data_IF_765602086316
#
_entry.id   IF_765602086316
#
_cell.length_a   1.000
_cell.length_b   1.000
_cell.length_c   1.000
_cell.angle_alpha   90.00
_cell.angle_beta   90.00
_cell.angle_gamma   90.00
#
_symmetry.space_group_name_H-M   'P 1'
#
loop_
_entity.id
_entity.type
_entity.pdbx_description
1 polymer ?
#
# COMPACT_ATOMS: atom_id res chain seq x y z
N UNK A 1 -5.35 -85.51 4.01
CA UNK A 1 -5.45 -84.02 3.24
C UNK A 1 -6.51 -83.24 3.86
N UNK A 2 -7.66 -83.74 4.25
CA UNK A 2 -8.60 -82.61 4.91
C UNK A 2 -8.57 -82.62 6.34
N UNK A 3 -8.19 -83.35 7.01
CA UNK A 3 -7.61 -83.43 8.70
C UNK A 3 -6.34 -82.61 8.95
N UNK A 4 -5.80 -82.30 7.89
CA UNK A 4 -4.64 -81.79 8.39
C UNK A 4 -4.54 -80.32 7.68
N UNK A 5 -5.83 -79.54 7.02
CA UNK A 5 -6.38 -78.16 6.40
C UNK A 5 -7.30 -77.66 7.91
N UNK A 6 -8.18 -78.85 8.01
CA UNK A 6 -8.98 -78.53 9.08
C UNK A 6 -8.04 -77.88 10.32
N UNK A 7 -6.85 -78.77 10.58
CA UNK A 7 -5.67 -78.71 11.75
C UNK A 7 -5.34 -77.21 11.22
N UNK A 8 -4.84 -76.66 10.26
CA UNK A 8 -4.64 -75.48 9.98
C UNK A 8 -5.54 -74.38 10.44
N UNK A 9 -6.33 -74.61 10.21
CA UNK A 9 -7.71 -73.64 9.69
C UNK A 9 -7.86 -73.41 11.27
N UNK A 10 -7.90 -74.58 12.13
CA UNK A 10 -8.24 -74.14 13.98
C UNK A 10 -6.72 -73.98 14.48
N UNK A 11 -6.06 -74.13 14.14
CA UNK A 11 -4.49 -73.41 14.01
C UNK A 11 -4.48 -71.48 13.99
N UNK A 12 -5.05 -70.82 12.98
CA UNK A 12 -5.15 -70.05 12.06
C UNK A 12 -6.67 -69.30 13.03
N UNK A 13 -7.50 -69.71 13.36
CA UNK A 13 -8.75 -69.32 13.98
C UNK A 13 -8.20 -69.09 15.54
N UNK A 14 -7.29 -69.78 16.31
CA UNK A 14 -6.88 -69.40 17.77
C UNK A 14 -5.73 -68.24 17.57
N UNK A 15 -5.59 -68.09 16.39
CA UNK A 15 -4.32 -67.12 16.57
C UNK A 15 -4.79 -65.68 15.96
N UNK A 16 -5.66 -65.53 15.29
CA UNK A 16 -6.57 -64.55 14.66
C UNK A 16 -7.70 -63.71 15.98
N UNK A 17 -7.02 -62.35 16.13
CA UNK A 17 -7.92 -61.77 17.46
C UNK A 17 -9.51 -61.93 17.03
N UNK A 18 -10.11 -61.85 18.38
CA UNK A 18 -11.73 -61.90 18.41
C UNK A 18 -12.46 -60.56 17.60
N UNK A 19 -12.90 -61.38 16.43
CA UNK A 19 -13.76 -60.16 15.75
C UNK A 19 -14.35 -58.94 16.63
N UNK A 20 -14.78 -59.29 17.85
CA UNK A 20 -15.90 -58.12 18.47
C UNK A 20 -14.97 -57.63 18.97
N UNK A 21 -13.49 -58.04 19.86
CA UNK A 21 -12.79 -57.31 20.09
C UNK A 21 -12.84 -55.97 19.29
N UNK A 22 -11.68 -56.42 18.00
CA UNK A 22 -11.37 -55.77 16.86
C UNK A 22 -12.38 -54.57 16.54
N UNK A 23 -13.44 -54.79 16.49
CA UNK A 23 -14.87 -54.03 15.95
C UNK A 23 -15.39 -53.04 17.34
N UNK A 24 -15.09 -53.79 18.46
CA UNK A 24 -15.10 -52.81 19.70
C UNK A 24 -14.17 -52.04 19.79
N UNK A 25 -12.44 -52.43 19.56
CA UNK A 25 -11.56 -51.34 19.17
C UNK A 25 -11.55 -50.53 18.25
N UNK A 26 -12.36 -50.14 17.22
CA UNK A 26 -12.16 -49.71 15.89
C UNK A 26 -13.08 -48.53 16.54
N UNK A 27 -14.33 -48.88 16.92
CA UNK A 27 -15.63 -48.34 17.76
C UNK A 27 -15.09 -47.37 18.34
N UNK A 28 -14.11 -47.64 19.30
CA UNK A 28 -13.82 -46.66 20.46
C UNK A 28 -12.84 -45.30 20.07
N UNK A 29 -11.93 -45.96 18.83
CA UNK A 29 -11.32 -45.12 18.11
C UNK A 29 -12.10 -43.87 17.13
N UNK A 30 -13.10 -44.62 16.59
CA UNK A 30 -13.37 -43.47 15.76
C UNK A 30 -14.91 -42.95 16.49
N UNK A 31 -15.15 -43.38 17.80
CA UNK A 31 -15.75 -42.35 18.76
C UNK A 31 -14.71 -40.93 19.05
N UNK A 32 -13.48 -41.80 19.62
CA UNK A 32 -12.27 -40.88 19.97
C UNK A 32 -12.04 -39.42 18.61
N UNK A 33 -11.91 -40.16 17.51
CA UNK A 33 -11.80 -38.93 16.22
C UNK A 33 -13.04 -38.32 15.72
N UNK A 34 -13.64 -38.77 16.19
CA UNK A 34 -15.25 -38.10 15.89
C UNK A 34 -15.41 -36.77 16.87
N UNK A 35 -15.29 -37.27 18.39
CA UNK A 35 -15.26 -36.45 19.26
C UNK A 35 -13.92 -35.07 19.39
N UNK A 36 -12.73 -35.30 18.86
CA UNK A 36 -11.47 -34.40 18.26
C UNK A 36 -12.07 -33.62 17.07
N UNK A 37 -12.57 -34.24 16.12
CA UNK A 37 -13.14 -33.55 14.56
C UNK A 37 -14.35 -32.23 15.52
N UNK A 38 -15.21 -32.95 16.09
CA UNK A 38 -16.06 -31.86 16.45
C UNK A 38 -15.13 -30.81 17.50
N UNK A 39 -14.03 -30.80 18.04
CA UNK A 39 -13.75 -30.17 18.90
C UNK A 39 -13.12 -28.95 18.42
N UNK A 40 -12.04 -29.67 17.20
CA UNK A 40 -11.27 -28.73 15.98
C UNK A 40 -12.23 -27.91 15.25
N UNK A 41 -14.10 -28.22 14.59
CA UNK A 41 -14.65 -27.55 13.73
C UNK A 41 -15.08 -26.78 15.60
N UNK A 42 -15.17 -26.78 16.30
CA UNK A 42 -15.73 -25.99 17.05
C UNK A 42 -13.98 -24.78 17.92
N UNK A 43 -13.52 -24.80 17.32
CA UNK A 43 -11.92 -24.34 17.31
C UNK A 43 -12.27 -23.08 16.64
N UNK A 44 -12.46 -23.74 15.09
CA UNK A 44 -12.43 -22.95 13.39
C UNK A 44 -13.10 -22.55 13.70
N UNK A 45 -14.84 -22.27 13.76
CA UNK A 45 -16.11 -21.80 14.27
C UNK A 45 -15.88 -20.28 15.11
N UNK A 46 -14.95 -20.42 16.07
CA UNK A 46 -14.86 -19.49 17.45
C UNK A 46 -13.67 -18.61 16.62
N UNK A 47 -12.33 -19.44 16.13
CA UNK A 47 -11.86 -18.11 15.10
C UNK A 47 -12.02 -17.31 14.22
N UNK A 48 -12.83 -17.94 13.09
CA UNK A 48 -14.12 -17.25 12.54
C UNK A 48 -14.71 -16.34 13.39
N UNK A 49 -15.44 -16.94 13.92
CA UNK A 49 -16.10 -15.51 14.83
C UNK A 49 -15.05 -14.19 15.66
N UNK A 50 -14.09 -15.11 15.87
CA UNK A 50 -12.93 -13.62 16.82
C UNK A 50 -12.45 -13.02 15.29
N UNK A 51 -12.20 -13.49 14.27
CA UNK A 51 -11.72 -12.97 13.15
C UNK A 51 -12.56 -11.99 12.78
N UNK A 52 -14.00 -11.99 12.73
CA UNK A 52 -15.28 -11.24 12.28
C UNK A 52 -15.09 -10.00 13.56
N UNK A 53 -14.72 -10.28 14.70
CA UNK A 53 -14.65 -8.88 15.67
C UNK A 53 -13.78 -7.90 16.03
N UNK A 54 -12.27 -8.87 15.07
CA UNK A 54 -10.96 -8.24 14.73
C UNK A 54 -11.20 -6.73 14.36
N UNK A 55 -10.33 -5.61 14.83
CA UNK A 55 -10.54 -4.58 13.96
C UNK A 55 -9.14 -4.56 12.88
N UNK A 56 -8.49 -5.88 13.05
CA UNK A 56 -7.22 -5.46 12.07
C UNK A 56 -8.35 -6.50 10.73
N UNK A 57 -9.20 -6.77 10.62
CA UNK A 57 -10.14 -6.88 9.30
C UNK A 57 -11.58 -5.74 9.05
N UNK A 58 -11.46 -4.92 9.69
CA UNK A 58 -11.92 -3.81 8.90
C UNK A 58 -11.08 -3.96 7.28
N UNK A 59 -12.18 -4.09 6.18
CA UNK A 59 -11.75 -4.65 4.92
C UNK A 59 -10.72 -3.74 4.33
N UNK A 60 -9.48 -3.81 3.99
CA UNK A 60 -8.76 -2.77 4.07
C UNK A 60 -9.18 -2.36 2.33
N UNK A 61 -9.20 -1.25 2.19
CA UNK A 61 -9.55 -0.37 0.67
C UNK A 61 -8.44 -0.42 0.04
N UNK A 62 -7.46 -0.94 0.05
CA UNK A 62 -6.12 -0.46 -0.63
C UNK A 62 -6.52 -0.99 -2.26
N UNK A 63 -7.02 -2.19 -2.47
CA UNK A 63 -7.62 -2.19 -3.54
C UNK A 63 -8.23 -1.33 -4.31
N UNK A 64 -8.98 -0.92 -3.69
CA UNK A 64 -10.57 0.03 -4.09
C UNK A 64 -9.95 1.07 -4.10
N UNK A 65 -8.54 1.84 -3.63
CA UNK A 65 -7.60 2.86 -3.54
C UNK A 65 -7.20 3.16 -4.91
N UNK A 66 -6.16 1.74 -5.41
CA UNK A 66 -5.54 1.75 -6.45
C UNK A 66 -6.69 1.58 -7.39
N UNK A 67 -7.40 1.61 -7.76
CA UNK A 67 -8.46 0.93 -9.15
C UNK A 67 -9.07 2.74 -8.69
N UNK A 68 -9.06 3.26 -7.71
CA UNK A 68 -9.82 4.92 -7.99
C UNK A 68 -8.18 5.60 -8.64
N UNK A 69 -6.95 5.49 -8.05
CA UNK A 69 -5.89 6.11 -8.20
C UNK A 69 -5.29 6.17 -9.69
N UNK A 70 -5.41 4.93 -9.99
CA UNK A 70 -4.74 4.41 -11.54
C UNK A 70 -5.68 3.72 -12.27
N UNK A 71 -5.46 4.48 -13.39
CA UNK A 71 -6.61 3.95 -14.48
C UNK A 71 -5.44 3.04 -15.28
N UNK A 72 -5.86 2.37 -15.94
CA UNK A 72 -4.80 1.32 -16.72
C UNK A 72 -4.29 2.03 -18.15
N UNK A 73 -3.00 2.25 -18.45
CA UNK A 73 -2.38 2.50 -19.06
C UNK A 73 -1.44 2.32 -19.74
N UNK A 74 -2.09 1.97 -21.14
CA UNK A 74 -0.97 1.58 -22.24
C UNK A 74 -0.41 2.49 -23.47
N UNK A 75 1.35 2.39 -23.58
CA UNK A 75 1.90 2.71 -24.73
C UNK A 75 2.21 2.26 -25.56
N UNK A 76 1.83 1.63 -26.75
CA UNK A 76 2.20 0.70 -27.30
C UNK A 76 2.88 1.38 -28.82
N UNK A 77 3.97 0.57 -29.27
CA UNK A 77 4.31 0.93 -30.49
C UNK A 77 3.74 1.47 -31.54
N UNK A 78 2.43 1.09 -31.43
CA UNK A 78 1.50 1.28 -32.89
C UNK A 78 1.68 2.78 -32.35
N UNK A 79 1.04 3.76 -31.66
CA UNK A 79 1.31 5.07 -31.50
C UNK A 79 2.19 5.83 -31.82
N UNK A 80 1.35 6.84 -32.73
CA UNK A 80 2.43 8.14 -33.10
C UNK A 80 3.11 8.57 -31.90
N UNK A 81 4.17 9.78 -31.59
CA UNK A 81 4.88 10.11 -31.12
C UNK A 81 3.35 11.19 -30.78
N UNK A 82 3.00 12.12 -31.17
CA UNK A 82 1.79 12.71 -30.84
C UNK A 82 0.52 12.17 -30.23
N UNK A 83 0.11 11.18 -30.32
CA UNK A 83 -0.72 10.51 -29.90
C UNK A 83 -0.37 9.95 -28.25
N UNK A 84 1.23 9.22 -28.29
CA UNK A 84 1.26 9.34 -27.21
C UNK A 84 1.22 9.80 -26.57
N UNK A 85 1.99 11.76 -26.75
CA UNK A 85 2.17 12.86 -26.16
C UNK A 85 0.83 13.05 -25.27
N UNK A 86 -0.70 13.17 -26.14
CA UNK A 86 -1.48 13.45 -25.70
C UNK A 86 -2.29 12.18 -24.72
N UNK A 87 -1.94 11.16 -24.90
CA UNK A 87 -2.79 9.93 -23.96
C UNK A 87 -1.61 10.37 -22.95
N UNK A 88 -0.19 10.86 -22.50
CA UNK A 88 0.14 11.29 -21.54
C UNK A 88 0.01 12.54 -20.66
N UNK A 89 -0.24 13.30 -21.41
CA UNK A 89 -1.03 14.72 -21.01
C UNK A 89 -2.34 13.66 -20.64
N UNK A 90 -3.55 13.56 -21.49
CA UNK A 90 -4.61 13.15 -20.79
C UNK A 90 -5.05 12.61 -18.99
N UNK A 91 -3.68 11.48 -19.33
CA UNK A 91 -3.67 10.78 -18.08
C UNK A 91 -3.37 11.85 -16.92
N UNK A 92 -2.32 12.89 -16.75
CA UNK A 92 -1.97 13.65 -16.27
C UNK A 92 -2.82 14.58 -15.48
N UNK A 93 -3.98 15.00 -16.52
CA UNK A 93 -5.29 15.75 -16.37
C UNK A 93 -6.01 15.16 -15.74
N UNK A 94 -6.49 13.54 -16.20
CA UNK A 94 -7.60 13.39 -15.41
C UNK A 94 -6.55 12.84 -14.10
N UNK A 95 -6.09 12.40 -13.71
CA UNK A 95 -5.15 12.65 -12.07
C UNK A 95 -5.37 13.50 -11.29
N UNK A 96 -5.13 15.00 -11.70
CA UNK A 96 -5.15 15.99 -11.17
C UNK A 96 -6.73 16.21 -11.06
N UNK A 97 -7.69 15.84 -11.68
CA UNK A 97 -8.64 16.69 -11.63
C UNK A 97 -9.60 15.72 -10.58
N UNK A 98 -8.72 14.14 -10.11
CA UNK A 98 -9.66 13.35 -9.63
C UNK A 98 -9.20 13.33 -8.33
N UNK A 99 -8.27 13.69 -7.78
CA UNK A 99 -7.58 13.85 -6.39
C UNK A 99 -8.56 14.42 -5.24
N UNK A 100 -9.48 15.38 -5.93
CA UNK A 100 -9.98 16.43 -4.77
C UNK A 100 -11.20 15.06 -3.88
N UNK A 101 -11.74 14.17 -5.03
CA UNK A 101 -12.90 13.06 -4.97
C UNK A 101 -11.94 11.93 -4.32
N UNK A 102 -11.09 11.42 -4.89
CA UNK A 102 -10.48 10.48 -4.10
C UNK A 102 -9.93 11.00 -2.65
N UNK A 103 -9.58 11.99 -2.29
CA UNK A 103 -9.87 12.40 -0.74
C UNK A 103 -11.11 12.69 -0.19
N UNK A 104 -11.67 13.08 -0.87
CA UNK A 104 -12.94 13.31 0.08
C UNK A 104 -13.67 11.75 -0.07
N UNK A 105 -13.56 10.60 -0.37
CA UNK A 105 -13.59 9.33 -0.77
C UNK A 105 -12.87 8.48 0.97
N UNK A 106 -11.66 8.50 0.70
CA UNK A 106 -10.99 7.46 1.62
C UNK A 106 -10.45 8.44 2.55
N UNK A 107 -10.17 9.84 2.70
CA UNK A 107 -9.17 10.83 4.14
C UNK A 107 -10.68 11.18 4.64
N UNK A 108 -11.52 11.81 3.99
CA UNK A 108 -12.70 12.46 4.82
C UNK A 108 -13.16 11.95 6.30
N UNK A 109 -13.11 10.73 6.80
CA UNK A 109 -13.84 10.37 7.60
C UNK A 109 -12.18 10.11 9.02
N UNK A 110 -11.16 10.12 8.50
CA UNK A 110 -9.96 10.41 8.99
C UNK A 110 -9.15 12.31 9.36
N UNK A 111 -10.26 13.03 8.62
CA UNK A 111 -9.64 14.28 9.12
C UNK A 111 -10.23 15.24 10.47
N UNK A 112 -10.66 14.12 11.69
CA UNK A 112 -10.94 14.81 12.69
C UNK A 112 -10.45 13.82 13.73
N UNK A 113 -9.40 12.79 13.22
CA UNK A 113 -8.23 12.57 13.86
C UNK A 113 -7.02 12.78 13.89
N UNK A 114 -6.45 13.85 12.61
CA UNK A 114 -5.78 14.94 12.69
C UNK A 114 -5.44 15.86 13.75
N UNK A 115 -4.11 16.04 14.22
CA UNK A 115 -4.71 17.67 15.08
C UNK A 115 -3.12 18.58 14.61
N UNK A 116 -3.48 19.42 15.33
CA UNK A 116 -2.08 20.25 15.09
C UNK A 116 -0.56 19.29 15.22
N UNK A 117 -1.10 18.46 16.56
CA UNK A 117 0.48 18.11 17.56
C UNK A 117 0.23 16.68 16.61
N UNK A 118 -0.73 15.96 16.24
CA UNK A 118 -0.28 14.58 15.81
C UNK A 118 -1.14 14.44 14.63
N UNK A 119 -0.08 14.01 13.52
CA UNK A 119 -0.28 14.15 12.14
C UNK A 119 -1.11 12.54 12.08
N UNK A 120 -2.06 12.28 11.05
CA UNK A 120 -2.83 11.24 11.21
C UNK A 120 -2.12 10.48 10.16
N UNK A 121 -1.49 8.92 10.39
CA UNK A 121 -1.08 8.02 9.06
C UNK A 121 -1.80 6.49 9.43
N UNK A 122 -2.11 6.14 8.39
CA UNK A 122 -2.95 5.05 8.48
C UNK A 122 -2.64 4.29 7.33
N UNK A 123 -1.80 3.02 7.40
CA UNK A 123 -1.19 2.27 6.71
C UNK A 123 -2.10 0.60 6.75
N UNK A 124 -2.58 0.14 5.22
CA UNK A 124 -2.97 -0.76 5.34
C UNK A 124 -2.63 -1.76 4.16
N UNK A 125 -3.10 -3.60 4.23
CA UNK A 125 -2.53 -4.21 3.43
C UNK A 125 -3.44 -4.81 2.78
N UNK A 126 -3.28 -5.41 1.72
CA UNK A 126 -4.45 -6.39 0.87
C UNK A 126 -3.87 -6.79 0.43
N UNK A 127 -4.24 -8.23 -0.42
CA UNK A 127 -3.87 -9.00 -1.65
C UNK A 127 -5.22 -9.45 -2.05
N UNK A 128 -5.33 -9.71 -3.30
CA UNK A 128 -6.57 -9.87 -4.12
C UNK A 128 -6.62 -11.48 -4.81
N UNK A 129 -5.14 -12.54 -4.59
CA UNK A 129 -4.97 -13.56 -4.82
C UNK A 129 -3.52 -13.60 -5.72
N UNK A 130 -3.51 -12.04 -6.94
CA UNK A 130 -2.47 -11.86 -7.94
C UNK A 130 -1.61 -10.67 -7.56
N UNK A 131 -1.56 -9.70 -6.60
CA UNK A 131 -0.99 -8.91 -6.09
C UNK A 131 -1.48 -8.67 -4.46
N UNK A 132 -0.02 -7.75 -4.05
CA UNK A 132 -0.21 -7.13 -2.55
C UNK A 132 -0.16 -5.94 -2.69
N UNK A 133 -1.37 -5.04 -2.01
CA UNK A 133 -1.76 -3.57 -2.38
C UNK A 133 -1.25 -3.42 -0.92
N UNK A 134 -0.42 -2.37 -1.04
CA UNK A 134 0.28 -1.44 0.23
C UNK A 134 -0.67 0.17 -0.28
N UNK A 135 -1.47 0.33 0.86
CA UNK A 135 -1.74 1.64 0.85
C UNK A 135 -1.92 2.47 2.22
N UNK A 136 -1.36 3.74 1.90
CA UNK A 136 -1.24 4.85 3.05
C UNK A 136 -2.40 5.78 2.86
N UNK A 137 -2.81 6.33 3.62
CA UNK A 137 -3.37 7.66 4.21
C UNK A 137 -2.35 8.39 5.27
N UNK A 138 -2.03 10.01 4.61
CA UNK A 138 -1.86 11.10 5.76
C UNK A 138 -2.20 11.98 5.63
N UNK A 139 -2.70 12.38 6.56
CA UNK A 139 -3.59 13.30 6.62
C UNK A 139 -2.48 14.58 8.22
N UNK A 140 -1.82 15.99 7.68
CA UNK A 140 -1.37 16.69 8.36
C UNK A 140 -1.64 18.27 8.37
N UNK A 141 -1.96 18.97 9.54
CA UNK A 141 -2.38 20.24 9.59
C UNK A 141 -0.75 20.62 10.04
N UNK A 142 -0.38 21.97 8.87
CA UNK A 142 0.77 22.49 9.50
C UNK A 142 -0.11 24.18 9.91
N UNK A 143 0.51 24.45 10.51
CA UNK A 143 0.08 25.67 11.25
C UNK A 143 0.72 26.75 11.06
N UNK A 144 0.12 28.21 11.31
CA UNK A 144 0.34 29.59 10.74
C UNK A 144 1.82 29.42 9.89
N UNK A 145 1.34 28.95 8.72
CA UNK A 145 2.06 29.26 7.18
C UNK A 145 0.74 28.99 6.33
N UNK A 146 1.40 30.28 5.24
CA UNK A 146 0.90 30.21 3.99
C UNK A 146 0.98 29.22 2.87
N UNK A 147 -0.03 28.96 2.35
CA UNK A 147 0.01 27.91 1.33
C UNK A 147 1.66 28.21 0.36
N UNK A 148 1.57 28.89 -0.10
CA UNK A 148 3.44 29.30 -0.86
C UNK A 148 4.51 28.75 0.01
N UNK A 149 4.27 29.00 1.37
CA UNK A 149 5.72 28.06 2.02
C UNK A 149 5.48 27.24 2.16
N UNK A 150 4.13 25.97 2.31
CA UNK A 150 3.95 24.85 2.76
C UNK A 150 3.97 24.16 1.04
N UNK A 151 3.89 24.30 -0.15
CA UNK A 151 3.58 23.58 -1.74
C UNK A 151 5.30 23.94 -2.08
N UNK A 152 6.18 25.11 -1.26
CA UNK A 152 7.50 25.08 -1.61
C UNK A 152 8.13 24.40 -0.69
N UNK A 153 7.77 24.29 0.80
CA UNK A 153 8.80 22.62 1.05
C UNK A 153 8.44 21.42 0.34
N UNK A 154 7.39 20.92 -0.17
CA UNK A 154 6.44 19.95 -0.79
C UNK A 154 7.34 19.51 -2.07
N UNK A 155 7.45 20.65 -3.08
CA UNK A 155 8.38 20.46 -4.34
C UNK A 155 9.74 20.23 -4.11
N UNK A 156 10.10 20.97 -3.02
CA UNK A 156 12.24 20.50 -2.42
C UNK A 156 11.71 18.93 -1.96
N UNK A 157 11.56 18.48 -1.26
CA UNK A 157 10.83 17.17 -1.16
C UNK A 157 10.98 16.32 -2.36
N UNK A 158 10.00 17.13 -3.29
CA UNK A 158 9.99 15.59 -4.75
C UNK A 158 11.15 16.32 -5.54
N UNK A 159 11.84 17.50 -5.64
CA UNK A 159 13.14 17.57 -6.11
C UNK A 159 14.16 17.16 -5.59
N UNK A 160 14.69 16.73 -4.05
CA UNK A 160 15.63 15.66 -3.81
C UNK A 160 14.98 14.39 -3.12
N UNK A 161 14.44 14.02 -3.50
CA UNK A 161 13.43 12.94 -3.08
C UNK A 161 14.35 11.71 -3.15
N UNK A 162 15.06 11.61 -3.85
CA UNK A 162 16.45 10.47 -4.01
C UNK A 162 17.52 10.78 -3.13
N UNK A 163 17.92 11.51 -2.98
CA UNK A 163 19.50 11.67 -1.67
C UNK A 163 18.72 12.09 -0.71
N UNK A 164 17.00 12.35 -0.09
CA UNK A 164 16.70 12.13 1.13
C UNK A 164 16.18 10.99 1.28
N UNK A 165 15.99 9.84 0.60
CA UNK A 165 15.76 8.27 0.24
C UNK A 165 17.08 7.77 0.86
N UNK A 166 18.17 7.91 0.11
CA UNK A 166 19.57 7.35 0.31
C UNK A 166 19.47 7.89 1.40
N UNK A 167 20.04 9.06 2.08
CA UNK A 167 20.38 9.51 3.60
C UNK A 167 19.73 8.83 4.75
N UNK A 168 18.16 8.94 4.44
CA UNK A 168 17.78 8.39 5.41
C UNK A 168 17.27 7.09 5.53
N UNK A 169 17.09 5.99 4.23
CA UNK A 169 16.98 4.77 4.57
C UNK A 169 17.85 4.30 4.02
N UNK A 170 19.27 4.30 3.46
CA UNK A 170 19.83 3.90 2.13
C UNK A 170 18.90 3.40 0.82
N UNK A 171 18.10 3.48 0.57
CA UNK A 171 17.14 3.50 -0.50
C UNK A 171 17.63 4.33 -1.44
N UNK A 172 18.27 3.41 -2.58
CA UNK A 172 18.23 4.04 -3.66
C UNK A 172 17.47 4.48 -5.00
N UNK A 173 17.11 5.36 -5.59
CA UNK A 173 15.86 5.77 -6.21
C UNK A 173 16.20 7.09 -7.10
N UNK A 174 16.66 6.48 -8.45
CA UNK A 174 16.67 7.33 -9.52
C UNK A 174 15.83 7.49 -10.16
N UNK A 175 15.62 9.45 -10.74
CA UNK A 175 13.91 9.63 -11.34
C UNK A 175 14.61 10.08 -12.34
N UNK A 176 14.43 9.78 -13.59
CA UNK A 176 15.33 10.12 -15.19
C UNK A 176 13.73 11.05 -15.87
N UNK A 177 13.78 12.24 -15.97
CA UNK A 177 12.74 12.88 -16.78
C UNK A 177 13.35 12.11 -18.38
N UNK A 178 12.15 11.31 -18.96
CA UNK A 178 11.97 10.56 -20.43
C UNK A 178 11.60 12.05 -21.25
N UNK A 179 10.42 12.44 -20.63
CA UNK A 179 9.52 13.90 -21.81
C UNK A 179 9.24 14.93 -21.10
N UNK A 180 9.47 15.83 -21.20
CA UNK A 180 8.64 16.96 -20.62
C UNK A 180 7.28 17.33 -21.75
N UNK A 181 6.49 17.26 -20.60
CA UNK A 181 4.76 17.75 -21.15
C UNK A 181 4.25 19.13 -21.11
N UNK A 182 5.07 20.08 -20.22
CA UNK A 182 4.63 21.14 -20.04
C UNK A 182 3.45 21.51 -18.90
N UNK A 183 3.64 22.70 -18.54
CA UNK A 183 2.83 22.85 -17.17
C UNK A 183 2.83 22.00 -15.87
N UNK A 184 3.97 21.82 -15.84
CA UNK A 184 4.28 21.11 -14.59
C UNK A 184 4.03 19.82 -14.86
N UNK A 185 4.02 18.66 -15.71
CA UNK A 185 3.79 17.11 -16.38
C UNK A 185 4.95 17.06 -17.00
N UNK A 186 5.33 15.86 -16.53
CA UNK A 186 6.57 15.05 -17.20
C UNK A 186 6.07 13.47 -16.88
N UNK A 187 6.64 12.76 -17.89
CA UNK A 187 7.27 11.54 -18.05
C UNK A 187 8.66 10.96 -17.60
N UNK A 188 8.16 10.61 -16.71
CA UNK A 188 9.87 9.72 -16.00
C UNK A 188 9.95 8.24 -15.87
N UNK A 189 11.34 7.83 -15.73
CA UNK A 189 11.68 6.67 -15.48
C UNK A 189 12.03 6.50 -13.92
N UNK A 190 11.48 5.72 -13.11
CA UNK A 190 12.08 5.62 -11.91
C UNK A 190 12.52 4.03 -11.60
N UNK A 191 13.68 4.41 -11.09
CA UNK A 191 14.46 2.80 -10.86
C UNK A 191 15.01 3.30 -9.13
N UNK A 192 14.28 2.38 -8.66
CA UNK A 192 14.10 1.93 -7.50
C UNK A 192 15.07 1.22 -6.95
N UNK A 193 15.94 0.78 -6.01
CA UNK A 193 16.46 -0.53 -5.30
C UNK A 193 16.52 -0.09 -3.94
N UNK A 194 16.14 -1.48 -2.85
CA UNK A 194 16.27 -1.32 -1.75
C UNK A 194 16.92 -2.49 -1.36
N UNK A 195 18.54 -2.55 -0.87
CA UNK A 195 18.93 -3.52 -0.73
C UNK A 195 19.52 -4.45 -2.20
N UNK A 196 20.19 -5.62 -2.13
CA UNK A 196 20.34 -6.24 -3.27
C UNK A 196 19.36 -6.88 -3.91
N UNK A 197 18.52 -7.40 -2.67
CA UNK A 197 17.03 -8.80 -3.66
C UNK A 197 15.47 -7.69 -3.67
N UNK A 198 15.79 -6.09 -3.83
CA UNK A 198 14.56 -5.83 -4.56
C UNK A 198 15.11 -4.40 -5.24
N UNK A 199 14.45 -4.61 -6.27
CA UNK A 199 14.86 -3.27 -7.57
C UNK A 199 13.30 -3.40 -7.99
N UNK A 200 12.88 -2.28 -8.77
CA UNK A 200 11.81 -1.99 -9.64
C UNK A 200 12.72 -1.06 -10.77
N UNK A 201 12.16 -1.13 -11.85
CA UNK A 201 11.90 0.17 -12.70
C UNK A 201 10.59 0.45 -13.21
N UNK A 202 10.22 1.56 -13.33
CA UNK A 202 8.73 1.93 -13.78
C UNK A 202 8.58 3.26 -14.43
N UNK A 203 7.97 3.06 -15.37
CA UNK A 203 7.65 4.51 -15.57
C UNK A 203 6.46 5.04 -15.65
N UNK A 204 6.37 6.62 -15.29
CA UNK A 204 5.56 7.15 -14.52
C UNK A 204 5.06 8.60 -14.92
N UNK A 205 3.92 9.09 -14.99
CA UNK A 205 3.77 10.49 -15.28
C UNK A 205 3.47 11.32 -13.91
N UNK A 206 4.10 12.46 -14.30
CA UNK A 206 4.41 13.19 -12.85
C UNK A 206 3.12 14.66 -13.23
N UNK A 207 2.51 14.46 -12.60
CA UNK A 207 1.63 16.46 -12.91
C UNK A 207 1.67 17.18 -11.23
N UNK A 208 2.14 18.19 -11.33
CA UNK A 208 1.58 19.18 -10.66
C UNK A 208 0.37 20.22 -11.10
N UNK A 209 -0.64 20.60 -10.11
CA UNK A 209 -1.13 22.09 -10.18
C UNK A 209 -1.44 22.91 -9.34
N UNK A 210 -0.89 23.89 -9.06
CA UNK A 210 -0.76 25.12 -8.37
C UNK A 210 -2.38 25.92 -8.22
N UNK A 211 -2.93 25.81 -7.46
CA UNK A 211 -4.22 27.25 -7.33
C UNK A 211 -3.73 28.26 -6.16
N UNK A 212 -4.11 29.26 -6.26
CA UNK A 212 -4.31 29.65 -5.19
C UNK A 212 -5.10 29.25 -4.02
N UNK A 213 -6.01 28.30 -4.12
CA UNK A 213 -6.79 27.69 -3.44
C UNK A 213 -6.48 26.06 -2.83
N UNK A 214 -5.54 25.61 -4.01
CA UNK A 214 -5.00 24.22 -3.74
C UNK A 214 -4.00 23.73 -4.49
N UNK A 215 -3.18 22.91 -4.16
CA UNK A 215 -1.83 22.25 -4.68
C UNK A 215 -1.70 20.69 -5.26
N UNK A 216 -1.70 20.16 -6.11
CA UNK A 216 -2.04 19.18 -6.54
C UNK A 216 -0.88 18.46 -7.07
N UNK A 217 -0.27 17.52 -6.16
CA UNK A 217 0.95 16.44 -7.27
C UNK A 217 0.15 15.05 -7.26
N UNK A 218 0.58 14.37 -8.17
CA UNK A 218 0.15 13.11 -9.01
C UNK A 218 1.05 12.74 -9.55
N UNK A 219 1.52 11.28 -8.87
CA UNK A 219 2.51 10.61 -9.65
C UNK A 219 1.67 9.08 -9.82
N UNK A 220 1.16 8.74 -11.22
CA UNK A 220 0.60 7.26 -11.90
C UNK A 220 1.43 7.14 -13.16
N UNK A 221 1.58 5.79 -12.92
CA UNK A 221 1.99 4.77 -13.77
C UNK A 221 1.47 4.30 -14.59
N UNK A 222 2.76 4.14 -15.95
CA UNK A 222 2.04 3.00 -17.17
C UNK A 222 2.07 1.67 -16.93
N UNK A 223 0.94 1.11 -17.36
CA UNK A 223 1.43 -0.61 -17.25
C UNK A 223 2.26 -1.55 -18.33
N UNK A 224 1.68 -0.77 -19.44
CA UNK A 224 1.68 -1.69 -20.56
C UNK A 224 3.44 -0.21 -21.40
N UNK A 225 4.44 -0.06 -20.75
CA UNK A 225 5.92 0.50 -20.90
C UNK A 225 6.74 -0.74 -20.27
N UNK A 226 7.96 -0.88 -20.82
CA UNK A 226 8.66 -2.28 -20.51
C UNK A 226 9.13 -2.31 -19.01
N UNK A 227 8.39 -1.40 -18.00
CA UNK A 227 8.60 -1.73 -16.55
C UNK A 227 7.30 -1.83 -15.67
N UNK A 228 6.93 -2.19 -14.70
CA UNK A 228 5.93 -2.00 -13.69
C UNK A 228 6.56 -1.34 -12.25
N UNK A 229 4.91 -0.45 -11.59
CA UNK A 229 5.07 0.72 -10.98
C UNK A 229 4.70 0.81 -9.98
N UNK A 230 4.74 2.02 -8.77
CA UNK A 230 4.47 3.04 -7.96
C UNK A 230 3.33 3.90 -8.33
N UNK A 231 2.29 3.96 -7.52
CA UNK A 231 1.23 5.40 -7.53
C UNK A 231 0.95 5.89 -6.30
N UNK A 232 1.19 7.09 -6.21
CA UNK A 232 1.10 8.29 -5.51
C UNK A 232 0.50 9.70 -5.95
N UNK A 233 -0.39 10.33 -4.50
CA UNK A 233 -0.82 11.34 -4.72
C UNK A 233 -0.95 12.49 -3.76
N UNK A 234 -0.84 13.66 -3.72
CA UNK A 234 -0.89 14.73 -2.98
C UNK A 234 -1.83 15.80 -2.82
N UNK A 235 -2.64 16.11 -2.17
CA UNK A 235 -3.34 17.46 -1.87
C UNK A 235 -3.24 18.36 -1.05
N UNK A 236 -2.68 19.38 -1.29
CA UNK A 236 -3.04 21.01 -0.46
C UNK A 236 -3.77 21.62 -0.21
N UNK A 237 -4.61 22.00 0.79
CA UNK A 237 -5.67 22.87 0.80
C UNK A 237 -5.55 24.27 1.73
N UNK A 238 -5.43 25.72 1.79
CA UNK A 238 -5.77 25.97 2.79
C UNK A 238 -6.86 25.52 3.56
N UNK A 239 -6.93 26.10 4.86
CA UNK A 239 -7.87 26.23 5.92
C UNK A 239 -7.78 27.23 6.72
N UNK A 240 -8.94 27.54 7.31
CA UNK A 240 -8.80 28.61 8.42
C UNK A 240 -9.97 27.53 9.72
N UNK A 241 -8.96 27.98 10.72
CA UNK A 241 -9.23 27.39 11.83
C UNK A 241 -10.60 27.78 12.64
N UNK A 242 -11.87 27.61 12.57
CA UNK A 242 -13.05 28.24 13.18
C UNK A 242 -13.35 28.86 14.76
N UNK A 243 -12.15 28.57 15.07
CA UNK A 243 -12.17 29.04 16.98
C UNK A 243 -11.45 30.56 16.78
N UNK A 244 -10.03 29.88 16.33
CA UNK A 244 -9.19 31.39 16.18
C UNK A 244 -8.74 31.84 15.13
N UNK A 245 -9.01 31.53 14.09
CA UNK A 245 -9.32 32.23 12.64
C UNK A 245 -8.10 32.35 11.55
N UNK A 246 -7.21 31.64 12.56
CA UNK A 246 -5.60 31.38 12.05
C UNK A 246 -5.27 30.46 10.77
N UNK A 247 -4.84 30.67 9.79
CA UNK A 247 -4.78 30.10 8.81
C UNK A 247 -3.60 29.37 8.80
N UNK A 248 -3.97 28.28 8.18
CA UNK A 248 -3.40 26.77 8.03
C UNK A 248 -3.61 26.01 7.00
N UNK A 249 -2.35 25.18 6.31
CA UNK A 249 -2.62 24.23 5.33
C UNK A 249 -2.51 22.71 5.52
N UNK A 250 -3.65 21.92 5.38
CA UNK A 250 -4.11 21.16 5.08
C UNK A 250 -3.64 20.08 4.11
N UNK A 251 -2.62 19.37 4.58
CA UNK A 251 -1.90 18.22 3.51
C UNK A 251 -2.61 16.87 3.29
N UNK A 252 -2.82 16.17 2.77
CA UNK A 252 -3.25 15.03 2.57
C UNK A 252 -2.82 14.48 1.17
N UNK A 253 -2.21 12.99 1.46
CA UNK A 253 -1.51 11.82 0.71
C UNK A 253 -2.02 10.67 0.58
N UNK A 254 -2.57 10.00 -0.10
CA UNK A 254 -2.54 8.81 -0.77
C UNK A 254 -1.59 8.25 -1.44
N UNK A 255 -1.60 7.18 -1.39
CA UNK A 255 0.10 6.61 -1.65
C UNK A 255 -0.74 4.68 -2.01
N UNK A 256 -0.47 4.66 -2.83
CA UNK A 256 -0.39 2.79 -3.49
C UNK A 256 0.32 1.91 -3.86
N UNK A 257 0.80 0.97 -3.47
CA UNK A 257 2.44 0.48 -4.12
C UNK A 257 1.28 -1.12 -4.29
N UNK A 258 1.52 -1.63 -5.52
CA UNK A 258 0.72 -2.80 -5.96
C UNK A 258 2.44 -3.92 -6.09
N UNK A 259 2.30 -4.71 -5.65
CA UNK A 259 3.52 -5.30 -5.44
C UNK A 259 3.16 -6.87 -6.08
N UNK A 260 3.53 -7.88 -7.10
CA UNK A 260 3.71 -8.70 -7.95
C UNK A 260 4.38 -9.72 -6.97
N UNK A 261 3.84 -9.69 -5.57
CA UNK A 261 4.73 -10.74 -4.75
C UNK A 261 3.09 -11.00 -3.78
N UNK A 262 3.18 -12.15 -2.99
CA UNK A 262 2.14 -12.61 -2.43
C UNK A 262 2.65 -11.97 -1.18
N UNK A 263 1.16 -11.50 0.04
CA UNK A 263 1.61 -11.40 1.63
C UNK A 263 2.42 -11.94 2.18
N UNK A 264 2.87 -13.39 1.97
CA UNK A 264 3.58 -14.26 2.79
C UNK A 264 4.80 -13.81 2.38
N UNK A 265 5.44 -13.47 0.99
CA UNK A 265 6.82 -12.61 0.86
C UNK A 265 7.72 -12.19 2.12
N UNK A 266 9.13 -13.31 2.01
CA UNK A 266 9.70 -11.89 3.14
C UNK A 266 10.15 -10.93 2.51
N UNK A 267 10.72 -10.83 1.32
CA UNK A 267 11.40 -9.91 0.68
C UNK A 267 10.27 -8.73 0.86
N UNK A 268 9.09 -8.94 0.50
CA UNK A 268 7.88 -8.04 0.59
C UNK A 268 7.63 -7.31 1.94
N UNK A 269 7.91 -7.91 2.92
CA UNK A 269 8.10 -7.64 4.54
C UNK A 269 9.02 -6.93 5.21
N UNK A 270 10.79 -7.56 4.43
CA UNK A 270 11.87 -6.59 4.24
C UNK A 270 11.31 -5.32 3.66
N UNK A 271 11.03 -5.04 2.46
CA UNK A 271 10.42 -4.13 1.34
C UNK A 271 9.34 -2.80 2.56
N UNK A 272 9.02 -3.46 2.90
CA UNK A 272 8.04 -2.52 3.87
C UNK A 272 8.27 -1.88 4.93
N UNK A 273 9.14 -3.11 5.69
CA UNK A 273 10.02 -2.05 6.77
C UNK A 273 10.97 -1.37 6.74
N UNK A 274 11.38 -1.51 5.83
CA UNK A 274 12.62 -0.50 5.21
C UNK A 274 11.98 0.67 4.84
N UNK A 275 10.91 0.60 3.96
CA UNK A 275 10.72 1.52 3.17
C UNK A 275 9.13 2.38 3.98
N UNK A 276 8.97 1.60 5.20
CA UNK A 276 7.81 2.14 5.71
C UNK A 276 8.28 4.22 6.65
N UNK A 277 9.50 4.69 6.61
CA UNK A 277 9.48 5.95 7.20
C UNK A 277 8.79 6.92 5.57
N UNK A 278 9.02 6.11 4.80
CA UNK A 278 8.76 6.98 3.27
C UNK A 278 8.15 7.17 2.70
N UNK A 279 6.87 5.94 3.24
CA UNK A 279 5.48 5.11 2.40
C UNK A 279 4.34 5.85 3.87
N UNK A 280 4.13 5.81 4.64
CA UNK A 280 3.76 6.67 6.09
C UNK A 280 3.84 7.87 6.03
N UNK A 281 4.65 8.35 5.24
CA UNK A 281 4.69 9.83 5.22
C UNK A 281 5.98 10.60 6.37
N UNK A 282 6.48 9.66 7.06
CA UNK A 282 7.21 10.41 8.15
C UNK A 282 8.47 11.03 7.08
N UNK A 283 9.16 10.91 6.36
CA UNK A 283 10.09 11.15 5.81
C UNK A 283 9.53 12.80 4.70
N UNK A 284 8.47 12.41 4.38
CA UNK A 284 7.77 13.94 3.76
C UNK A 284 7.60 14.83 4.52
N UNK A 285 7.14 14.63 5.51
CA UNK A 285 6.75 15.75 6.95
C UNK A 285 8.22 16.04 7.97
N UNK A 286 9.09 15.30 7.78
CA UNK A 286 10.53 15.96 8.13
C UNK A 286 11.64 16.80 7.47
N UNK A 287 11.29 16.41 5.69
CA UNK A 287 11.89 17.29 5.21
C UNK A 287 10.60 18.69 4.67
N UNK A 288 9.70 18.40 5.36
CA UNK A 288 8.51 19.77 5.04
C UNK A 288 8.85 20.28 6.39
N UNK A 289 8.89 20.13 7.45
CA UNK A 289 9.41 20.81 8.48
C UNK A 289 10.97 21.56 8.87
N UNK A 290 11.17 20.83 8.21
CA UNK A 290 12.74 21.04 8.69
C UNK A 290 12.95 22.12 7.48
N UNK A 291 12.40 22.49 6.18
CA UNK A 291 12.11 23.34 5.16
C UNK A 291 11.34 24.61 5.69
N UNK A 292 10.13 24.50 6.24
CA UNK A 292 9.52 25.28 6.79
C UNK A 292 10.52 25.76 8.20
N UNK A 293 11.27 25.20 8.86
CA UNK A 293 12.06 26.02 9.70
C UNK A 293 13.02 26.76 9.24
N UNK A 294 13.84 26.38 8.22
CA UNK A 294 15.14 27.43 7.83
C UNK A 294 14.34 27.97 7.02
N UNK A 295 13.51 28.39 6.50
CA UNK A 295 12.88 29.56 5.95
C UNK A 295 11.68 30.51 7.06
N UNK A 296 11.80 30.48 8.00
CA UNK A 296 11.36 30.96 9.30
C UNK A 296 12.33 31.88 10.24
N UNK A 297 13.49 31.25 9.84
CA UNK A 297 14.58 31.46 10.67
C UNK A 297 14.79 32.99 10.13
N UNK A 298 14.66 33.99 10.80
CA UNK A 298 15.56 35.59 9.95
C UNK A 298 16.84 35.22 9.55
N UNK A 299 17.76 35.48 8.48
CA UNK A 299 18.65 35.84 8.39
C UNK A 299 19.22 36.58 9.61
N UNK A 300 20.18 36.30 10.71
CA UNK A 300 20.86 37.42 11.03
C UNK A 300 21.55 37.75 10.48
N UNK A 301 21.84 39.27 9.97
CA UNK A 301 22.91 40.08 9.66
C UNK A 301 23.70 40.37 10.71
#
# INVERSE_FOLDING_TARGET
METQLASLCAKWQEHLPDPSWVSSQAEMVNRSLKDQVLQQQLYLASLQHLITQSPFLAPSRSKELFEGMHSFSALPNSLTTTQRTDHLIAQCEMGVRLVPALMGRFARQHLPNATFSNPFSHTSVMADGNFTYVSNILLCRIPHRSMEFAVGAAMHYFQNLSTELNSHLGVHCDLEVLQDLGHGRAYTQMRYRNGPSFSSSSNTTLAARVTPDSAVVVADFVDEDVCYPIDRTLLMTPERDPMNGQEHVLVQRLSVNRYNLPPTSSRLHDEIRSSLPWFNGDLLMEVICRQLEQNGQPRAL
#
